data_IF_070363994823
#
_entry.id   IF_070363994823
#
_cell.length_a   1.000
_cell.length_b   1.000
_cell.length_c   1.000
_cell.angle_alpha   90.00
_cell.angle_beta   90.00
_cell.angle_gamma   90.00
#
_symmetry.space_group_name_H-M   'P 1'
#
loop_
_entity.id
_entity.type
_entity.pdbx_description
1 polymer ?
#
# COMPACT_ATOMS: atom_id res chain seq x y z
N UNK A 1 2.60 6.65 -17.86
CA UNK A 1 2.89 5.97 -16.77
C UNK A 1 3.11 4.39 -17.56
N UNK A 2 4.60 4.50 -16.91
CA UNK A 2 5.16 3.37 -17.10
C UNK A 2 4.65 2.46 -15.79
N UNK A 3 4.49 0.80 -16.23
CA UNK A 3 4.03 0.35 -15.58
C UNK A 3 5.54 -0.80 -14.49
N UNK A 4 5.63 -0.38 -13.22
CA UNK A 4 6.72 -1.08 -12.54
C UNK A 4 6.70 -1.90 -11.62
N UNK A 5 7.79 -2.43 -11.21
CA UNK A 5 7.11 -3.69 -10.28
C UNK A 5 7.73 -3.51 -8.91
N UNK A 6 7.37 -3.87 -7.74
CA UNK A 6 7.76 -3.91 -6.51
C UNK A 6 9.37 -4.58 -6.61
N UNK A 7 9.76 -3.42 -6.07
CA UNK A 7 11.76 -3.90 -5.45
C UNK A 7 11.32 -5.22 -4.96
N UNK A 8 10.51 -5.92 -3.91
CA UNK A 8 10.83 -7.16 -3.38
C UNK A 8 11.65 -6.85 -2.24
N UNK A 9 11.69 -6.14 -1.20
CA UNK A 9 12.17 -5.95 -0.28
C UNK A 9 12.67 -7.06 0.71
N UNK A 10 13.60 -7.49 0.91
CA UNK A 10 14.52 -8.81 1.76
C UNK A 10 12.96 -9.17 2.79
N UNK A 11 12.24 -10.42 2.45
CA UNK A 11 11.86 -11.01 4.11
C UNK A 11 12.83 -11.14 5.18
N UNK A 12 12.27 -11.09 6.43
CA UNK A 12 13.18 -10.63 7.69
C UNK A 12 13.32 -9.15 7.71
N UNK A 13 13.34 -8.33 6.63
CA UNK A 13 13.67 -7.02 7.14
C UNK A 13 12.51 -6.23 8.20
N UNK A 14 13.46 -5.06 8.94
CA UNK A 14 12.22 -4.13 10.04
C UNK A 14 11.73 -3.69 9.33
N UNK A 15 10.38 -3.64 9.89
CA UNK A 15 9.74 -1.89 9.09
C UNK A 15 10.27 -0.59 9.29
N UNK A 16 10.55 0.22 8.73
CA UNK A 16 11.44 1.19 8.55
C UNK A 16 9.99 1.84 9.11
N UNK A 17 10.82 3.34 10.27
CA UNK A 17 9.77 3.85 11.03
C UNK A 17 9.53 4.98 10.49
N UNK A 18 7.91 5.59 10.92
CA UNK A 18 7.31 6.38 10.21
C UNK A 18 6.70 7.65 11.46
N UNK A 19 6.65 8.43 10.70
CA UNK A 19 5.76 9.68 11.63
C UNK A 19 5.24 10.31 10.77
N UNK A 20 3.77 10.49 10.15
CA UNK A 20 3.49 11.32 9.41
C UNK A 20 2.04 11.58 9.37
N UNK A 21 1.40 12.74 8.90
CA UNK A 21 -0.02 13.55 8.97
C UNK A 21 -0.85 12.34 8.44
N UNK A 22 -1.97 11.70 9.03
CA UNK A 22 -3.09 11.61 8.28
C UNK A 22 -3.97 12.60 7.74
N UNK A 23 -5.03 11.99 7.13
CA UNK A 23 -6.10 12.71 6.73
C UNK A 23 -6.66 13.85 7.67
N UNK A 24 -6.74 13.09 8.93
CA UNK A 24 -7.82 13.91 10.37
C UNK A 24 -6.44 15.39 10.40
N UNK A 25 -5.21 15.05 9.87
CA UNK A 25 -4.29 16.19 10.28
C UNK A 25 -3.42 15.66 11.40
N UNK A 26 -4.08 14.67 12.57
CA UNK A 26 -3.12 13.88 13.70
C UNK A 26 -1.96 13.60 12.90
N UNK A 27 -0.96 13.02 13.37
CA UNK A 27 0.11 12.87 13.22
C UNK A 27 0.57 10.64 14.03
N UNK A 28 0.40 10.00 12.99
CA UNK A 28 0.67 8.61 12.99
C UNK A 28 1.74 8.04 12.64
N UNK A 29 2.33 7.46 13.83
CA UNK A 29 3.67 6.77 13.89
C UNK A 29 3.70 5.07 13.96
N UNK A 30 4.73 4.66 13.48
CA UNK A 30 4.93 3.33 13.70
C UNK A 30 4.76 2.52 15.34
N UNK A 31 5.08 3.10 15.77
CA UNK A 31 4.81 3.26 17.69
C UNK A 31 3.77 2.95 18.26
N UNK A 32 2.42 3.78 17.33
CA UNK A 32 1.11 3.69 17.89
C UNK A 32 0.70 2.05 17.28
N UNK A 33 1.55 1.18 16.89
CA UNK A 33 1.36 -0.07 16.45
C UNK A 33 2.10 -1.16 17.08
N UNK A 34 2.60 -0.63 17.92
CA UNK A 34 3.50 -1.47 18.41
C UNK A 34 2.74 -2.91 19.08
N UNK A 35 3.47 -3.68 19.23
CA UNK A 35 2.75 -5.41 19.18
C UNK A 35 2.19 -5.89 18.13
N UNK A 36 1.62 -4.89 17.64
CA UNK A 36 0.39 -5.34 16.52
C UNK A 36 1.30 -6.18 15.02
N UNK A 37 0.48 -6.95 14.56
CA UNK A 37 0.95 -7.43 13.21
C UNK A 37 1.08 -6.32 12.69
N UNK A 38 1.23 -6.08 11.33
CA UNK A 38 0.63 -4.13 10.68
C UNK A 38 0.81 -4.52 8.73
N UNK A 39 0.09 -4.20 8.14
CA UNK A 39 -0.36 -4.28 7.28
C UNK A 39 0.40 -2.78 6.35
N UNK A 40 1.05 -2.51 5.73
CA UNK A 40 1.60 -1.01 5.10
C UNK A 40 1.45 -1.40 3.64
N UNK A 41 0.52 -0.15 2.91
CA UNK A 41 -0.02 -0.15 1.83
C UNK A 41 0.88 0.62 0.49
N UNK A 42 1.48 1.14 0.16
CA UNK A 42 1.96 2.88 -0.69
C UNK A 42 0.54 2.27 -2.11
N UNK A 43 -0.29 3.32 -1.73
CA UNK A 43 -1.74 3.52 -2.44
C UNK A 43 -1.55 5.19 -2.68
N UNK A 44 -2.32 5.48 -3.75
CA UNK A 44 -2.81 6.97 -4.37
C UNK A 44 -4.18 7.20 -5.00
N UNK A 45 -4.67 8.18 -5.14
CA UNK A 45 -5.42 8.08 -5.75
C UNK A 45 -5.87 8.00 -7.53
N UNK A 46 -5.03 8.57 -7.57
CA UNK A 46 -4.79 8.87 -9.36
C UNK A 46 -4.44 7.80 -10.67
N UNK A 47 -3.59 6.44 -9.46
CA UNK A 47 -3.83 5.87 -9.95
C UNK A 47 -4.61 4.29 -10.56
N UNK A 48 -4.67 3.70 -11.94
CA UNK A 48 -5.57 2.93 -11.97
C UNK A 48 -5.87 1.65 -11.06
N UNK A 49 -4.31 1.06 -10.98
CA UNK A 49 -4.48 -0.20 -10.16
C UNK A 49 -4.46 -0.07 -8.90
N UNK A 50 -4.82 0.89 -8.22
CA UNK A 50 -4.94 1.72 -7.21
C UNK A 50 -6.62 1.56 -7.07
N UNK A 51 -7.14 2.38 -8.22
CA UNK A 51 -8.83 2.01 -8.32
C UNK A 51 -9.51 0.99 -8.40
N UNK A 52 -8.41 0.02 -8.83
CA UNK A 52 -9.13 -1.60 -9.40
C UNK A 52 -9.18 -2.26 -7.95
N UNK A 53 -8.26 -2.22 -7.01
CA UNK A 53 -8.44 -2.86 -5.62
C UNK A 53 -8.92 -1.81 -5.00
N UNK A 54 -9.21 -0.73 -5.07
CA UNK A 54 -9.49 -0.24 -4.25
C UNK A 54 -10.94 -0.65 -3.04
N UNK A 55 -12.26 -1.17 -3.69
CA UNK A 55 -13.04 -2.19 -3.54
C UNK A 55 -12.64 -3.17 -2.25
N UNK A 56 -11.47 -3.59 -3.11
CA UNK A 56 -11.21 -5.13 -1.88
C UNK A 56 -10.41 -3.84 -0.48
N UNK A 57 -9.58 -2.92 -0.96
CA UNK A 57 -9.10 -2.61 0.32
C UNK A 57 -10.04 -2.17 1.52
N UNK A 58 -11.15 -1.54 1.12
CA UNK A 58 -12.51 -0.80 2.03
C UNK A 58 -12.83 -2.26 2.74
N UNK A 59 -13.13 -3.03 1.61
CA UNK A 59 -13.95 -5.13 2.52
C UNK A 59 -12.22 -5.29 3.30
N UNK A 60 -11.35 -5.35 2.85
CA UNK A 60 -9.72 -5.97 3.87
C UNK A 60 -10.39 -5.17 5.43
N UNK A 61 -10.15 -3.59 5.31
CA UNK A 61 -9.91 -2.71 6.18
C UNK A 61 -11.61 -3.05 7.64
N UNK A 62 -12.53 -3.42 6.61
CA UNK A 62 -14.25 -3.88 7.24
C UNK A 62 -13.37 -5.05 7.76
N UNK A 63 -13.12 -6.07 7.18
CA UNK A 63 -13.31 -7.87 7.91
C UNK A 63 -12.21 -8.00 9.16
N UNK A 64 -11.06 -6.94 9.22
CA UNK A 64 -10.01 -7.08 10.05
C UNK A 64 -10.06 -5.69 11.08
N UNK A 65 -11.12 -5.33 11.06
CA UNK A 65 -11.13 -3.76 11.98
C UNK A 65 -11.33 -4.54 13.66
N UNK A 66 -11.99 -5.77 14.05
CA UNK A 66 -11.96 -6.21 15.62
C UNK A 66 -10.66 -7.21 15.50
N UNK A 67 -9.95 -7.27 14.42
CA UNK A 67 -8.73 -8.04 14.69
C UNK A 67 -7.23 -7.45 15.34
N UNK A 68 -6.34 -7.77 15.94
CA UNK A 68 -5.53 -7.27 15.99
C UNK A 68 -4.47 -6.56 14.92
N UNK A 69 -4.81 -6.96 13.92
CA UNK A 69 -4.02 -6.18 12.29
C UNK A 69 -3.98 -4.85 12.18
N UNK A 70 -2.82 -4.24 12.46
CA UNK A 70 -3.00 -2.54 11.89
C UNK A 70 -2.92 -2.39 10.65
N UNK A 71 -3.63 -1.66 9.95
CA UNK A 71 -3.63 -1.75 8.50
C UNK A 71 -3.19 0.21 8.70
N UNK A 72 -2.39 0.77 7.55
CA UNK A 72 -2.09 1.72 7.48
C UNK A 72 -1.43 1.85 5.95
N UNK A 73 -2.44 3.23 5.12
CA UNK A 73 -1.70 3.02 4.01
C UNK A 73 -1.28 4.88 3.71
N UNK A 74 -0.06 4.68 2.79
CA UNK A 74 0.93 5.74 2.49
C UNK A 74 1.00 6.07 1.35
N UNK A 75 0.58 7.64 0.68
CA UNK A 75 0.74 7.97 -0.24
C UNK A 75 1.87 9.19 -0.33
N UNK A 76 3.10 8.92 -1.38
CA UNK A 76 4.45 9.45 -1.31
C UNK A 76 4.37 10.16 -2.75
N UNK A 77 3.30 10.35 -4.03
CA UNK A 77 3.41 10.88 -5.05
C UNK A 77 3.80 12.34 -4.07
N UNK A 78 4.46 13.14 -5.34
CA UNK A 78 4.78 14.30 -5.35
C UNK A 78 3.20 15.36 -6.21
N UNK A 79 2.75 15.50 -4.50
CA UNK A 79 1.29 16.34 -4.98
C UNK A 79 1.19 17.37 -5.23
N UNK A 80 2.20 18.46 -5.55
CA UNK A 80 2.21 19.38 -6.38
C UNK A 80 2.01 19.08 -8.08
N UNK A 81 2.48 17.81 -8.42
CA UNK A 81 2.59 17.49 -9.90
C UNK A 81 1.32 16.62 -10.30
N UNK A 82 1.02 16.09 -8.90
CA UNK A 82 -0.36 15.44 -9.11
C UNK A 82 -1.02 15.77 -8.01
N UNK A 83 -1.69 16.38 -7.83
CA UNK A 83 -2.71 17.17 -6.97
C UNK A 83 -4.03 16.24 -6.23
N UNK A 84 -4.40 15.30 -7.39
CA UNK A 84 -5.22 14.62 -6.92
C UNK A 84 -5.06 13.28 -6.00
N UNK A 85 -4.10 13.43 -5.63
CA UNK A 85 -3.25 12.93 -4.05
C UNK A 85 -3.05 13.56 -3.34
N UNK A 86 -3.37 14.67 -2.87
CA UNK A 86 -3.09 15.51 -1.50
C UNK A 86 -4.12 15.17 -0.83
N UNK A 87 -3.53 15.46 0.36
CA UNK A 87 -4.05 15.20 1.85
C UNK A 87 -5.55 14.99 1.81
N UNK A 88 -6.72 16.74 1.52
CA UNK A 88 -7.58 16.84 1.50
C UNK A 88 -8.14 15.84 0.19
N UNK A 89 -7.67 15.56 -0.38
CA UNK A 89 -8.38 14.04 -1.89
C UNK A 89 -8.02 12.84 -1.43
N UNK A 90 -7.21 12.66 -0.29
CA UNK A 90 -7.34 11.19 0.01
C UNK A 90 -8.06 11.06 1.18
N UNK A 91 -8.52 12.34 1.69
CA UNK A 91 -9.36 12.41 2.77
C UNK A 91 -10.50 11.91 2.17
N UNK A 92 -11.01 12.94 0.76
CA UNK A 92 -12.89 12.71 0.00
C UNK A 92 -13.03 10.77 -0.23
N UNK A 93 -11.68 10.37 -0.75
CA UNK A 93 -11.65 9.13 -1.41
C UNK A 93 -11.69 7.98 -0.38
N UNK A 94 -11.36 8.58 0.79
CA UNK A 94 -11.42 7.58 2.18
C UNK A 94 -12.67 7.52 2.73
N UNK A 95 -13.40 8.25 2.94
CA UNK A 95 -14.48 8.34 3.02
C UNK A 95 -15.84 7.74 1.94
N UNK A 96 -15.38 7.97 0.66
CA UNK A 96 -16.17 7.47 -0.03
C UNK A 96 -16.15 6.23 -0.58
N UNK A 97 -14.99 5.59 -0.17
CA UNK A 97 -14.44 4.22 -0.19
C UNK A 97 -14.69 3.76 1.28
N UNK A 98 -14.71 4.35 2.34
CA UNK A 98 -15.08 3.42 3.71
C UNK A 98 -14.17 2.77 4.09
N UNK A 99 -12.64 3.75 4.02
CA UNK A 99 -11.41 2.88 4.22
C UNK A 99 -11.60 2.91 6.22
N UNK A 100 -10.89 2.03 6.79
CA UNK A 100 -11.63 1.77 8.38
C UNK A 100 -9.66 2.25 8.96
N UNK A 101 -8.89 2.68 8.12
CA UNK A 101 -7.68 2.36 8.16
C UNK A 101 -7.19 4.06 7.71
N UNK A 102 -6.28 4.23 8.67
CA UNK A 102 -5.24 5.65 8.71
C UNK A 102 -4.61 5.73 6.96
N UNK A 103 -5.00 7.09 6.33
CA UNK A 103 -4.21 7.37 5.51
C UNK A 103 -3.07 8.89 5.41
N UNK A 104 -2.17 8.30 5.28
CA UNK A 104 -1.05 9.11 5.40
C UNK A 104 -0.10 9.64 4.12
N UNK A 105 0.33 11.13 4.66
CA UNK A 105 0.96 11.76 3.53
C UNK A 105 2.57 11.82 4.09
N UNK A 106 3.41 10.76 3.27
CA UNK A 106 4.65 11.05 3.38
C UNK A 106 5.13 11.75 2.21
N UNK A 107 5.18 12.84 2.28
CA UNK A 107 5.59 14.45 1.64
C UNK A 107 6.86 14.05 1.51
N UNK A 108 7.63 14.36 2.23
CA UNK A 108 9.07 14.06 1.36
C UNK A 108 9.50 12.92 0.90
N UNK A 109 9.12 11.94 1.00
CA UNK A 109 9.02 10.30 0.27
C UNK A 109 10.27 9.42 0.93
N UNK A 110 10.97 9.80 2.32
CA UNK A 110 11.67 9.48 2.76
C UNK A 110 11.28 8.38 3.61
N UNK A 111 10.05 7.62 3.34
CA UNK A 111 8.95 6.57 4.42
C UNK A 111 8.93 5.75 2.40
N UNK A 112 8.74 6.11 1.91
CA UNK A 112 8.78 5.23 0.40
C UNK A 112 10.13 4.80 0.21
N UNK A 113 11.25 5.70 0.16
CA UNK A 113 12.70 5.07 0.30
C UNK A 113 13.06 4.18 1.30
N UNK A 114 12.88 4.22 2.19
CA UNK A 114 13.35 3.31 3.31
C UNK A 114 12.03 2.11 3.56
N UNK A 115 11.39 2.03 2.83
CA UNK A 115 10.59 0.64 2.07
C UNK A 115 11.03 0.14 1.09
N UNK A 116 11.54 0.96 0.47
CA UNK A 116 12.08 0.76 -1.17
C UNK A 116 10.90 0.23 -2.27
N UNK A 117 9.67 1.25 -1.89
CA UNK A 117 8.20 1.30 -2.69
C UNK A 117 9.05 2.07 -4.00
N UNK A 118 8.29 1.16 -4.66
CA UNK A 118 8.46 1.66 -6.17
C UNK A 118 7.09 1.93 -6.94
N UNK A 119 6.39 1.81 -6.87
CA UNK A 119 5.13 1.50 -7.30
C UNK A 119 3.63 1.35 -6.70
N UNK A 120 2.66 2.12 -6.86
CA UNK A 120 1.03 1.84 -6.25
C UNK A 120 0.46 1.06 -7.18
N UNK A 121 -0.69 0.03 -6.23
CA UNK A 121 -0.20 0.04 -4.68
C UNK A 121 0.79 -1.14 -4.67
N UNK A 122 1.57 -1.13 -3.12
CA UNK A 122 2.22 -2.25 -3.54
C UNK A 122 1.96 -2.55 -1.41
N UNK A 123 2.75 -3.94 -1.57
CA UNK A 123 1.88 -3.93 -0.21
C UNK A 123 2.67 -4.49 1.01
N UNK A 124 3.23 -4.70 2.30
CA UNK A 124 4.15 -5.05 3.11
C UNK A 124 3.47 -5.27 4.13
N UNK A 125 3.78 -6.67 4.54
CA UNK A 125 2.75 -7.54 6.09
C UNK A 125 3.99 -7.51 6.57
N UNK A 126 4.02 -6.77 8.09
CA UNK A 126 4.53 -7.41 8.94
C UNK A 126 3.89 -7.87 10.34
N UNK A 127 4.91 -8.91 10.87
CA UNK A 127 4.54 -9.65 12.12
C UNK A 127 5.00 -8.58 13.27
N UNK A 128 4.15 -9.06 14.39
CA UNK A 128 3.81 -8.68 16.09
C UNK A 128 5.57 -8.06 16.44
N UNK A 129 6.67 -8.25 15.66
CA UNK A 129 7.86 -7.70 15.86
C UNK A 129 8.58 -6.70 14.53
N UNK A 130 7.53 -6.94 14.05
CA UNK A 130 7.53 -5.69 12.98
C UNK A 130 9.08 -6.39 12.00
N UNK A 131 8.94 -7.52 11.55
CA UNK A 131 9.58 -8.59 11.02
C UNK A 131 8.50 -8.45 9.51
N UNK A 132 9.40 -8.41 8.33
CA UNK A 132 8.46 -8.48 7.05
C UNK A 132 8.12 -9.77 6.48
N UNK A 133 7.42 -10.05 6.49
CA UNK A 133 6.70 -11.42 6.25
C UNK A 133 5.76 -12.02 5.21
N UNK A 134 5.57 -10.96 4.65
CA UNK A 134 4.76 -10.89 2.77
C UNK A 134 5.20 -9.78 2.84
N UNK A 135 5.13 -9.36 0.66
CA UNK A 135 5.38 -8.33 0.26
C UNK A 135 4.55 -8.71 -1.57
N UNK A 136 4.28 -7.77 -1.34
CA UNK A 136 4.37 -7.86 -3.35
C UNK A 136 2.66 -7.53 -3.60
N UNK A 137 2.03 -7.76 -4.73
CA UNK A 137 0.89 -7.96 -5.22
C UNK A 137 -0.23 -8.24 -4.41
N UNK A 138 -1.91 -7.89 -4.13
CA UNK A 138 -2.62 -7.66 -3.18
C UNK A 138 -3.49 -9.55 -3.72
N UNK A 139 -3.50 -9.68 -4.96
CA UNK A 139 -3.74 -10.69 -5.77
C UNK A 139 -3.41 -10.74 -7.67
N UNK A 140 -3.68 -11.94 -8.44
CA UNK A 140 -3.45 -11.60 -9.57
C UNK A 140 -3.95 -11.11 -10.85
N UNK A 141 -5.27 -10.11 -9.76
CA UNK A 141 -5.91 -9.72 -10.96
C UNK A 141 -5.36 -8.02 -11.19
N UNK A 142 -5.70 -7.85 -12.11
CA UNK A 142 -5.20 -6.48 -13.02
C UNK A 142 -6.21 -5.70 -14.09
N UNK A 143 -6.46 -4.89 -14.05
CA UNK A 143 -7.48 -3.42 -14.65
C UNK A 143 -7.02 -3.61 -16.11
N UNK A 144 -7.72 -3.78 -16.79
CA UNK A 144 -7.60 -4.10 -18.61
C UNK A 144 -7.55 -2.93 -19.29
N UNK A 145 -6.50 -2.28 -19.75
CA UNK A 145 -6.32 -1.26 -20.23
C UNK A 145 -6.52 -1.52 -21.51
N UNK A 146 -7.94 -0.24 -21.73
CA UNK A 146 -8.77 0.02 -22.71
C UNK A 146 -8.26 0.90 -24.17
N UNK A 147 -7.68 2.14 -23.61
CA UNK A 147 -6.86 3.14 -24.65
C UNK A 147 -6.19 3.89 -23.44
N UNK A 148 -5.64 4.84 -23.69
CA UNK A 148 -4.69 5.39 -22.78
C UNK A 148 -5.16 6.09 -22.22
N UNK A 149 -5.06 5.95 -20.35
CA UNK A 149 -5.76 6.76 -19.40
C UNK A 149 -6.97 6.26 -19.16
N UNK A 150 -7.44 5.44 -19.64
CA UNK A 150 -8.86 4.28 -19.63
C UNK A 150 -8.59 2.76 -19.28
N UNK A 151 -9.02 2.74 -17.98
CA UNK A 151 -8.74 1.25 -17.56
C UNK A 151 -10.36 0.68 -17.38
N UNK A 152 -10.04 -0.83 -17.31
CA UNK A 152 -11.61 -1.17 -16.98
C UNK A 152 -11.15 -2.39 -16.12
N UNK A 153 -11.87 -2.73 -14.63
CA UNK A 153 -11.70 -3.65 -13.69
C UNK A 153 -12.98 -4.47 -13.21
N UNK A 154 -13.57 -4.39 -14.46
CA UNK A 154 -15.03 -4.99 -14.00
C UNK A 154 -14.85 -6.82 -14.92
N UNK A 155 -13.99 -7.34 -15.73
CA UNK A 155 -13.85 -8.28 -16.16
C UNK A 155 -12.74 -9.50 -15.00
N UNK A 156 -12.05 -8.90 -14.95
CA UNK A 156 -10.85 -9.30 -13.35
C UNK A 156 -11.15 -8.54 -12.21
N UNK A 157 -12.37 -8.58 -11.40
CA UNK A 157 -12.23 -7.84 -9.91
C UNK A 157 -11.41 -7.99 -9.24
N UNK A 158 -10.24 -7.61 -8.13
CA UNK A 158 -9.85 -8.09 -7.34
C UNK A 158 -10.54 -8.75 -6.43
N UNK A 159 -9.62 -9.65 -5.51
CA UNK A 159 -10.11 -10.35 -4.75
C UNK A 159 -9.21 -10.40 -3.33
N UNK A 160 -8.09 -9.74 -3.65
CA UNK A 160 -7.14 -9.90 -2.56
C UNK A 160 -6.83 -10.80 -1.41
N UNK A 161 -6.86 -12.27 -2.01
CA UNK A 161 -6.51 -13.31 -2.13
C UNK A 161 -5.27 -14.24 -1.41
N UNK A 162 -4.11 -13.80 -2.40
CA UNK A 162 -2.74 -13.77 -1.23
C UNK A 162 -2.51 -12.68 -0.29
N UNK A 163 -2.72 -11.67 -0.26
CA UNK A 163 -2.60 -10.74 0.61
C UNK A 163 -3.54 -11.50 1.99
N UNK A 164 -4.65 -12.45 1.83
CA UNK A 164 -5.63 -12.29 2.98
C UNK A 164 -5.20 -13.49 3.41
N UNK A 165 -4.98 -14.74 2.77
CA UNK A 165 -4.24 -15.42 2.86
C UNK A 165 -2.92 -15.52 3.66
N UNK A 166 -2.05 -14.59 3.67
CA UNK A 166 -0.81 -14.22 4.26
C UNK A 166 -1.21 -13.33 5.87
N UNK A 167 -2.39 -12.57 5.62
CA UNK A 167 -3.19 -12.20 7.00
C UNK A 167 -3.48 -13.31 7.64
N UNK A 168 -4.17 -14.13 7.31
CA UNK A 168 -4.63 -15.00 8.16
C UNK A 168 -4.20 -16.49 8.58
N UNK A 169 -2.94 -16.54 7.80
CA UNK A 169 -1.74 -17.22 8.19
C UNK A 169 -1.18 -16.42 9.30
N UNK A 170 -0.58 -15.14 9.49
CA UNK A 170 -0.15 -14.90 10.34
C UNK A 170 -1.07 -14.75 11.70
N UNK A 171 -2.34 -14.25 11.79
CA UNK A 171 -3.52 -14.21 12.77
C UNK A 171 -3.47 -15.67 13.20
N UNK A 172 -3.30 -16.52 12.99
CA UNK A 172 -3.35 -18.23 13.45
C UNK A 172 -2.07 -18.04 14.13
N UNK A 173 -1.08 -17.32 13.96
CA UNK A 173 0.60 -17.99 15.04
C UNK A 173 1.44 -18.57 13.50
N UNK A 174 0.74 -18.73 12.24
CA UNK A 174 2.10 -19.39 11.51
C UNK A 174 2.51 -18.35 10.47
N UNK A 175 3.48 -18.46 9.98
CA UNK A 175 4.59 -17.76 8.98
C UNK A 175 3.90 -17.81 7.58
N UNK A 176 3.92 -16.89 6.88
CA UNK A 176 3.02 -16.72 5.56
C UNK A 176 4.73 -17.66 4.51
N UNK A 177 4.31 -18.35 3.69
CA UNK A 177 5.27 -19.14 3.07
C UNK A 177 6.07 -17.66 2.01
N UNK A 178 7.50 -17.88 2.66
CA UNK A 178 8.17 -17.13 1.70
C UNK A 178 8.45 -17.21 0.37
N UNK A 179 8.15 -18.45 -0.33
CA UNK A 179 8.51 -18.96 -1.61
C UNK A 179 7.05 -18.33 -2.35
N UNK A 180 6.93 -17.96 -3.43
CA UNK A 180 5.59 -17.47 -4.42
C UNK A 180 5.18 -16.46 -4.26
N UNK A 181 6.08 -15.56 -3.16
CA UNK A 181 5.24 -14.05 -3.61
C UNK A 181 5.67 -13.27 -4.33
N UNK A 182 4.57 -12.92 -4.94
CA UNK A 182 5.56 -12.06 -6.23
C UNK A 182 4.82 -10.79 -6.53
N UNK A 183 5.77 -10.03 -6.97
CA UNK A 183 5.69 -8.68 -7.22
C UNK A 183 4.69 -7.85 -7.15
N UNK A 184 4.15 -7.05 -6.68
CA UNK A 184 3.11 -5.90 -7.11
C UNK A 184 3.77 -4.99 -8.28
N UNK A 185 2.26 -4.73 -9.06
CA UNK A 185 2.42 -4.45 -10.16
C UNK A 185 1.92 -2.77 -10.79
N UNK A 186 2.28 -1.35 -10.30
CA UNK A 186 1.46 -0.78 -10.98
C UNK A 186 2.02 0.66 -11.73
N UNK A 187 1.30 1.89 -11.30
CA UNK A 187 2.08 2.86 -11.60
C UNK A 187 3.37 3.47 -11.07
N UNK A 188 4.48 3.74 -11.28
CA UNK A 188 5.64 4.35 -10.50
C UNK A 188 5.11 5.21 -9.58
N UNK A 189 5.83 5.32 -8.11
CA UNK A 189 5.54 6.44 -7.80
C UNK A 189 6.29 7.56 -8.12
N UNK A 190 5.53 8.51 -7.80
CA UNK A 190 5.79 9.80 -8.37
C UNK A 190 7.00 10.96 -8.00
N UNK A 191 8.09 10.17 -7.81
CA UNK A 191 8.83 11.20 -7.05
C UNK A 191 9.00 12.77 -7.39
N UNK A 192 9.67 13.46 -6.71
CA UNK A 192 10.47 14.74 -6.79
C UNK A 192 11.32 14.86 -7.35
N UNK A 193 10.98 16.13 -8.60
CA UNK A 193 12.40 16.16 -9.30
C UNK A 193 13.51 16.04 -8.47
N UNK A 194 14.51 14.92 -8.70
CA UNK A 194 15.76 15.23 -7.58
C UNK A 194 15.81 14.38 -6.79
N UNK A 195 14.44 13.39 -6.39
CA UNK A 195 14.20 12.83 -5.45
C UNK A 195 14.24 11.35 -5.59
N UNK A 196 14.73 11.28 -6.72
CA UNK A 196 14.58 9.77 -7.01
C UNK A 196 15.26 9.12 -6.58
N UNK A 197 14.93 7.54 -5.71
CA UNK A 197 15.86 6.62 -5.68
C UNK A 197 16.73 6.09 -6.69
N UNK A 198 17.70 5.17 -5.78
CA UNK A 198 18.78 4.56 -7.15
C UNK A 198 18.44 3.17 -8.35
N UNK A 199 17.45 2.82 -7.50
CA UNK A 199 16.55 2.08 -7.94
C UNK A 199 15.16 2.22 -8.80
N UNK A 200 14.82 3.53 -8.79
CA UNK A 200 14.02 4.08 -9.78
C UNK A 200 14.79 3.93 -11.26
N UNK A 201 14.39 3.26 -12.10
CA UNK A 201 14.83 2.99 -13.32
C UNK A 201 13.47 2.18 -14.47
#
# INVERSE_FOLDING_TARGET
MALTQSTMLPLGSSAPDFSLTDTSGEIVSKSDFADCPMLVMFICNHCPYVKHVAPTLSQLGKNYADSPLAMVAIQSNDVQQYPDDSLEKMEQESLIREYTFPCLLDETQEVAKAYAAACTPDFYLFDRSHQLVYRGRIDASMPTRIRSGVYDSTENPATGDEVRAAIEKLLSGEVPASEGQVPASGCNIKWKPGNEPDYFG
#
